data_IF_212986767617
#
_entry.id   IF_212986767617
#
_cell.length_a   1.000
_cell.length_b   1.000
_cell.length_c   1.000
_cell.angle_alpha   90.00
_cell.angle_beta   90.00
_cell.angle_gamma   90.00
#
_symmetry.space_group_name_H-M   'P 1'
#
loop_
_entity.id
_entity.type
_entity.pdbx_description
1 polymer ?
#
# COMPACT_ATOMS: atom_id res chain seq x y z
N UNK A 1 1.51 6.03 17.14
CA UNK A 1 1.41 5.51 15.90
C UNK A 1 0.30 6.84 15.63
N UNK A 2 0.23 7.30 14.41
CA UNK A 2 -1.01 8.18 14.45
C UNK A 2 -1.73 7.95 12.65
N UNK A 3 -2.60 7.48 12.19
CA UNK A 3 -3.68 7.53 11.04
C UNK A 3 -3.73 8.57 10.67
N UNK A 4 -4.02 9.24 9.08
CA UNK A 4 -4.15 10.26 8.79
C UNK A 4 -5.18 9.53 7.59
N UNK A 5 -5.91 10.02 7.10
CA UNK A 5 -7.41 9.57 6.22
C UNK A 5 -7.22 9.90 4.83
N UNK A 6 -6.74 9.33 3.95
CA UNK A 6 -6.53 9.10 2.53
C UNK A 6 -7.72 9.50 1.60
N UNK A 7 -8.45 10.59 1.14
CA UNK A 7 -9.80 10.37 0.21
C UNK A 7 -9.86 10.27 -1.09
N UNK A 8 -11.05 10.12 -1.96
CA UNK A 8 -11.14 10.19 -3.15
C UNK A 8 -12.44 10.35 -2.88
N UNK A 9 -13.14 11.44 -3.92
CA UNK A 9 -14.26 12.06 -4.14
C UNK A 9 -15.44 10.77 -5.09
N UNK A 10 -16.38 10.22 -4.62
CA UNK A 10 -17.65 10.10 -5.75
C UNK A 10 -18.18 8.80 -5.48
N UNK A 11 -19.87 9.18 -5.37
CA UNK A 11 -20.94 8.23 -5.18
C UNK A 11 -21.16 6.78 -5.06
N UNK A 12 -21.60 6.49 -4.10
CA UNK A 12 -22.41 4.97 -3.91
C UNK A 12 -22.16 3.75 -4.07
N UNK A 13 -22.65 2.74 -3.48
CA UNK A 13 -22.29 1.44 -2.73
C UNK A 13 -21.06 0.78 -3.01
N UNK A 14 -20.61 0.12 -1.47
CA UNK A 14 -22.14 -1.30 -0.93
C UNK A 14 -21.26 -2.20 -0.45
N UNK A 15 -21.69 -2.79 0.91
CA UNK A 15 -20.75 -3.87 1.74
C UNK A 15 -19.50 -3.64 2.41
N UNK A 16 -19.48 -4.02 4.04
CA UNK A 16 -19.59 -4.50 5.00
C UNK A 16 -18.72 -5.76 5.05
N UNK A 17 -17.85 -5.92 6.07
CA UNK A 17 -17.13 -7.00 6.76
C UNK A 17 -17.33 -6.47 8.28
N UNK A 18 -17.42 -7.95 8.80
CA UNK A 18 -17.61 -8.26 10.35
C UNK A 18 -15.99 -8.99 10.83
N UNK A 19 -16.23 -8.50 12.20
CA UNK A 19 -15.31 -9.43 13.23
C UNK A 19 -15.51 -9.69 14.31
N UNK A 20 -15.96 -10.80 14.37
CA UNK A 20 -15.70 -11.41 15.98
C UNK A 20 -16.30 -11.18 17.48
N UNK A 21 -17.48 -11.10 17.86
CA UNK A 21 -17.82 -11.49 18.96
C UNK A 21 -16.82 -11.83 19.80
N UNK A 22 -17.26 -10.92 21.26
CA UNK A 22 -16.41 -11.48 22.31
C UNK A 22 -17.41 -12.41 23.03
N UNK A 23 -16.68 -13.73 23.39
CA UNK A 23 -17.74 -14.88 24.44
C UNK A 23 -16.83 -14.75 25.39
N UNK A 24 -17.49 -15.29 26.48
CA UNK A 24 -16.88 -15.13 28.08
C UNK A 24 -15.96 -16.53 27.60
N UNK A 25 -14.99 -17.07 28.83
CA UNK A 25 -14.26 -18.22 28.97
C UNK A 25 -15.19 -19.28 29.17
N UNK A 26 -14.39 -20.16 28.42
CA UNK A 26 -14.81 -21.41 29.42
C UNK A 26 -13.38 -22.40 29.12
N UNK A 27 -12.69 -22.82 30.27
CA UNK A 27 -11.46 -23.21 30.72
C UNK A 27 -11.59 -25.00 30.38
N UNK A 28 -10.53 -25.29 28.78
CA UNK A 28 -10.52 -26.93 28.85
C UNK A 28 -9.26 -26.58 27.76
N UNK A 29 -7.77 -27.13 28.69
CA UNK A 29 -7.06 -27.65 27.53
C UNK A 29 -6.81 -28.66 26.75
N UNK A 30 -6.56 -28.39 25.38
CA UNK A 30 -6.36 -29.41 24.61
C UNK A 30 -4.92 -28.77 23.83
N UNK A 31 -4.11 -30.54 24.03
CA UNK A 31 -3.12 -30.06 23.01
C UNK A 31 -3.31 -30.36 21.84
N UNK A 32 -3.40 -28.63 20.88
CA UNK A 32 -3.30 -28.81 19.46
C UNK A 32 -1.80 -28.12 18.53
N UNK A 33 -1.42 -29.80 17.85
CA UNK A 33 -0.66 -29.86 17.42
C UNK A 33 -0.65 -28.42 16.13
N UNK A 34 -0.02 -27.51 16.19
CA UNK A 34 -0.05 -26.32 15.24
C UNK A 34 0.32 -26.78 13.84
N UNK A 35 -0.82 -27.18 13.04
CA UNK A 35 -0.60 -27.32 11.71
C UNK A 35 -0.12 -26.02 10.76
N UNK A 36 1.11 -26.02 10.19
CA UNK A 36 1.43 -24.75 10.17
C UNK A 36 0.81 -24.41 8.77
N UNK A 37 0.17 -23.27 8.73
CA UNK A 37 -0.93 -22.91 7.82
C UNK A 37 0.16 -22.02 6.92
N UNK A 38 0.17 -22.53 4.91
CA UNK A 38 1.05 -21.82 3.83
C UNK A 38 0.98 -20.77 4.42
N UNK A 39 1.84 -19.76 3.87
CA UNK A 39 1.40 -17.86 3.34
C UNK A 39 0.52 -18.21 1.96
N UNK A 40 -0.16 -17.06 1.99
CA UNK A 40 -1.00 -16.82 0.87
C UNK A 40 -0.03 -16.38 -0.34
N UNK A 41 -1.28 -15.92 -1.54
CA UNK A 41 -0.33 -15.60 -2.32
C UNK A 41 -0.33 -13.78 -2.88
N UNK A 42 0.39 -13.94 -3.47
CA UNK A 42 0.19 -12.17 -3.82
C UNK A 42 -1.60 -11.72 -4.51
N UNK A 43 -1.85 -11.05 -4.75
CA UNK A 43 -3.70 -10.56 -4.91
C UNK A 43 -2.73 -9.33 -5.84
N UNK A 44 -3.44 -9.11 -7.16
CA UNK A 44 -3.31 -8.36 -8.17
C UNK A 44 -4.84 -8.33 -8.59
N UNK A 45 -5.39 -7.03 -8.56
CA UNK A 45 -6.26 -6.52 -8.80
C UNK A 45 -6.94 -5.87 -9.75
N UNK A 46 -7.62 -6.15 -10.88
CA UNK A 46 -7.62 -5.33 -12.17
C UNK A 46 -8.90 -4.11 -11.74
N UNK A 47 -7.60 -2.54 -12.12
CA UNK A 47 -8.65 -1.66 -12.19
C UNK A 47 -8.40 -0.67 -13.66
N UNK A 48 -9.77 0.02 -13.59
CA UNK A 48 -10.15 0.58 -14.72
C UNK A 48 -9.00 1.86 -14.60
N UNK A 49 -8.36 2.69 -15.63
CA UNK A 49 -7.79 3.74 -15.56
C UNK A 49 -8.78 4.76 -15.48
N UNK A 50 -8.74 6.07 -14.85
CA UNK A 50 -9.58 7.34 -14.86
C UNK A 50 -10.62 6.70 -14.14
N UNK A 51 -10.78 5.95 -12.96
CA UNK A 51 -12.23 5.62 -11.94
C UNK A 51 -11.61 5.52 -10.70
N UNK A 52 -12.02 4.68 -9.53
CA UNK A 52 -11.61 5.10 -8.24
C UNK A 52 -10.34 4.23 -7.87
N UNK A 53 -9.25 4.72 -7.62
CA UNK A 53 -8.33 4.26 -7.02
C UNK A 53 -8.95 2.60 -5.91
N UNK A 54 -8.15 1.61 -5.46
CA UNK A 54 -8.59 0.75 -4.91
C UNK A 54 -8.40 0.98 -3.19
N UNK A 55 -9.44 0.21 -2.00
CA UNK A 55 -8.63 0.34 -1.20
C UNK A 55 -7.53 -0.75 -0.58
N UNK A 56 -6.51 -0.80 0.10
CA UNK A 56 -5.96 -1.40 0.86
C UNK A 56 -4.75 -1.59 -0.38
N UNK A 57 -4.72 -1.28 -1.33
CA UNK A 57 -3.41 -1.31 -2.76
C UNK A 57 -2.24 -0.95 -1.90
N UNK A 58 -0.91 -1.55 -2.43
CA UNK A 58 -0.01 -1.76 -1.52
C UNK A 58 0.71 0.00 -2.02
N UNK A 59 0.79 0.80 -1.28
CA UNK A 59 1.85 1.87 -1.26
C UNK A 59 3.45 1.75 -1.25
N UNK A 60 3.76 2.45 -2.24
CA UNK A 60 5.61 2.36 -2.56
C UNK A 60 5.64 3.30 -1.14
N UNK A 61 6.88 2.84 -0.61
CA UNK A 61 7.70 3.22 0.95
C UNK A 61 8.00 4.69 1.03
N UNK A 62 7.22 4.99 1.96
CA UNK A 62 7.58 6.51 2.03
C UNK A 62 7.09 7.37 1.16
N UNK A 63 5.60 7.04 0.30
CA UNK A 63 5.46 7.85 -0.37
C UNK A 63 3.85 7.50 0.31
N UNK A 64 2.92 8.53 0.00
CA UNK A 64 1.50 9.13 0.21
C UNK A 64 0.96 8.81 -0.88
N UNK A 65 1.01 9.09 -2.24
CA UNK A 65 -0.01 8.92 -3.05
C UNK A 65 0.79 8.23 -4.76
N UNK A 66 1.79 7.36 -4.21
CA UNK A 66 2.43 5.83 -4.87
C UNK A 66 1.96 4.78 -4.70
N UNK A 67 1.29 3.86 -5.66
CA UNK A 67 0.64 2.55 -5.32
C UNK A 67 1.88 1.88 -6.46
N UNK A 68 1.82 0.71 -6.21
CA UNK A 68 2.64 -0.94 -6.85
C UNK A 68 1.84 -1.26 -7.96
N UNK A 69 1.51 -1.10 -9.00
CA UNK A 69 1.02 -1.45 -10.31
C UNK A 69 1.91 -2.21 -11.39
N UNK A 70 0.98 -3.13 -11.98
CA UNK A 70 0.90 -3.67 -13.00
C UNK A 70 0.52 -4.16 -14.67
N UNK A 71 0.85 -4.25 -15.61
CA UNK A 71 0.34 -3.96 -16.93
C UNK A 71 0.82 -5.31 -17.65
N UNK A 72 -0.05 -5.55 -18.41
CA UNK A 72 -0.07 -7.18 -19.56
C UNK A 72 -0.77 -6.63 -20.68
N UNK A 73 0.20 -6.79 -21.23
CA UNK A 73 -0.13 -6.72 -22.77
C UNK A 73 0.00 -8.18 -22.92
N UNK A 74 -0.88 -8.45 -24.27
CA UNK A 74 -0.83 -10.05 -24.75
C UNK A 74 0.82 -10.00 -25.76
N UNK A 75 1.22 -11.13 -25.37
CA UNK A 75 2.45 -11.53 -25.90
C UNK A 75 3.54 -10.74 -25.31
N UNK A 76 3.27 -10.12 -24.30
CA UNK A 76 4.91 -9.78 -24.01
C UNK A 76 4.54 -9.68 -22.51
N UNK A 77 6.14 -9.79 -22.01
CA UNK A 77 6.33 -10.12 -20.34
C UNK A 77 5.77 -8.78 -19.62
N UNK A 78 4.99 -9.09 -18.12
CA UNK A 78 4.16 -8.14 -17.58
C UNK A 78 5.54 -6.97 -17.33
N UNK A 79 4.65 -5.45 -16.91
CA UNK A 79 5.75 -4.69 -16.61
C UNK A 79 5.05 -3.82 -15.30
N UNK A 80 5.84 -4.06 -14.26
CA UNK A 80 5.85 -3.33 -12.93
C UNK A 80 5.65 -1.74 -13.28
N UNK A 81 5.23 -0.93 -13.00
CA UNK A 81 4.76 1.11 -12.77
C UNK A 81 4.63 1.13 -11.72
N UNK A 82 3.67 2.34 -11.56
CA UNK A 82 3.36 3.50 -10.53
C UNK A 82 2.10 3.61 -11.11
N UNK A 83 1.00 3.99 -10.26
CA UNK A 83 -0.03 3.80 -10.22
C UNK A 83 -0.51 5.27 -9.12
N UNK A 84 -1.28 6.14 -9.20
CA UNK A 84 -1.61 7.36 -8.36
C UNK A 84 -3.10 8.25 -8.43
N UNK A 85 -3.79 8.45 -7.15
CA UNK A 85 -4.75 9.12 -7.25
C UNK A 85 -4.21 10.81 -7.69
N UNK A 86 -5.50 11.55 -8.68
CA UNK A 86 -5.32 12.72 -9.19
C UNK A 86 -6.63 12.99 -9.43
N UNK A 87 -7.42 14.02 -8.35
CA UNK A 87 -8.98 14.25 -8.16
C UNK A 87 -9.91 12.89 -7.99
N UNK A 88 -9.24 12.18 -7.38
CA UNK A 88 -10.18 10.98 -7.44
C UNK A 88 -10.20 9.95 -8.29
N UNK A 89 -9.29 10.37 -9.57
CA UNK A 89 -9.15 9.70 -10.56
C UNK A 89 -7.75 8.45 -10.67
N UNK A 90 -7.97 6.85 -10.90
CA UNK A 90 -6.71 6.74 -11.17
C UNK A 90 -5.71 6.96 -12.34
N UNK A 91 -4.20 7.27 -12.06
CA UNK A 91 -3.59 8.18 -12.81
C UNK A 91 -2.37 6.35 -12.93
N UNK A 92 -1.44 5.81 -14.30
CA UNK A 92 -0.43 5.16 -14.15
C UNK A 92 0.61 6.00 -14.83
N UNK A 93 1.48 5.13 -15.01
CA UNK A 93 2.69 5.00 -15.64
C UNK A 93 3.81 4.13 -15.54
N UNK A 94 3.85 3.44 -16.87
CA UNK A 94 4.53 2.22 -17.20
C UNK A 94 5.99 2.63 -18.05
N UNK A 95 7.19 1.63 -18.18
CA UNK A 95 8.48 1.93 -18.81
C UNK A 95 8.94 0.32 -19.18
N UNK A 96 8.63 0.56 -20.73
CA UNK A 96 9.12 -0.57 -21.76
C UNK A 96 9.35 -0.58 -22.74
N UNK A 97 10.32 -1.08 -23.46
CA UNK A 97 10.61 -1.05 -24.69
C UNK A 97 10.98 0.86 -25.58
N UNK A 98 12.05 1.30 -24.44
CA UNK A 98 12.63 2.68 -24.65
C UNK A 98 11.13 3.98 -24.54
N UNK A 99 10.18 3.37 -24.29
CA UNK A 99 9.02 4.24 -23.99
C UNK A 99 8.34 4.51 -22.60
N UNK A 100 7.33 5.28 -22.71
CA UNK A 100 7.07 5.75 -21.14
C UNK A 100 5.38 5.40 -21.94
N UNK A 101 5.00 4.85 -20.91
CA UNK A 101 3.15 4.46 -20.85
C UNK A 101 2.39 4.82 -20.15
N UNK A 102 1.63 6.01 -20.18
CA UNK A 102 0.51 6.56 -19.26
C UNK A 102 -0.81 6.85 -19.97
N UNK A 103 -1.57 6.52 -19.18
CA UNK A 103 -3.79 6.90 -19.20
C UNK A 103 -3.62 6.36 -20.50
N UNK A 104 -4.22 6.86 -21.64
CA UNK A 104 -4.91 6.22 -22.87
C UNK A 104 -4.20 5.41 -23.79
N UNK A 105 -2.77 6.00 -23.50
CA UNK A 105 -1.29 5.41 -24.45
C UNK A 105 -1.25 3.77 -24.04
N UNK A 106 -1.63 3.48 -22.78
CA UNK A 106 -1.24 2.09 -22.29
C UNK A 106 -2.06 1.09 -23.40
N UNK A 107 -2.89 1.24 -23.89
CA UNK A 107 -3.94 0.41 -24.76
C UNK A 107 -4.60 -0.40 -24.54
N UNK A 108 -4.97 -0.83 -22.98
CA UNK A 108 -6.05 -1.03 -22.20
C UNK A 108 -6.59 -0.19 -21.52
N UNK A 109 -7.45 -0.90 -21.13
CA UNK A 109 -8.39 0.39 -20.40
C UNK A 109 -8.15 0.04 -18.61
N UNK A 110 -7.78 -1.08 -18.32
CA UNK A 110 -7.31 -1.98 -16.92
C UNK A 110 -5.63 -1.88 -17.09
N UNK A 111 -5.21 -1.34 -15.65
CA UNK A 111 -4.03 -2.17 -14.88
C UNK A 111 -4.37 -3.41 -13.89
N UNK A 112 -3.44 -3.52 -13.70
CA UNK A 112 -3.45 -4.48 -12.02
C UNK A 112 -2.89 -3.59 -10.69
N UNK A 113 -3.70 -3.39 -9.53
CA UNK A 113 -2.77 -3.19 -8.34
C UNK A 113 -2.59 -4.22 -7.02
N UNK A 114 -1.42 -4.08 -6.93
CA UNK A 114 -1.34 -4.78 -5.97
C UNK A 114 -1.64 -4.63 -4.48
N UNK A 115 -2.35 -5.74 -4.25
CA UNK A 115 -3.39 -5.92 -2.69
C UNK A 115 -2.69 -6.22 -1.94
N UNK A 116 -2.92 -6.09 -0.45
CA UNK A 116 -2.47 -6.31 0.51
C UNK A 116 -4.15 -6.39 2.16
N UNK A 117 -4.94 -7.21 1.67
CA UNK A 117 -6.04 -7.37 2.52
C UNK A 117 -5.75 -8.13 3.56
N UNK A 118 -6.03 -7.60 4.75
CA UNK A 118 -6.09 -8.72 6.16
C UNK A 118 -4.26 -8.08 6.70
N UNK A 119 -3.70 -9.50 7.32
CA UNK A 119 -2.23 -9.02 8.17
C UNK A 119 -1.17 -10.04 7.95
N UNK A 120 -0.73 -9.39 8.64
CA UNK A 120 0.84 -11.04 8.94
C UNK A 120 0.21 -12.34 9.86
N UNK A 121 -1.21 -11.97 10.54
CA UNK A 121 -1.88 -13.50 10.71
C UNK A 121 -2.89 -13.99 10.15
N UNK A 122 -3.02 -13.44 9.24
CA UNK A 122 -4.41 -13.92 8.97
C UNK A 122 -3.81 -14.38 7.60
N UNK A 123 -2.69 -13.62 6.45
CA UNK A 123 -1.62 -14.17 5.51
C UNK A 123 -0.60 -14.91 5.70
N UNK A 124 -0.34 -14.96 6.85
CA UNK A 124 1.31 -15.49 7.30
C UNK A 124 2.61 -15.07 6.52
N UNK A 125 2.33 -13.68 6.39
CA UNK A 125 3.03 -12.58 5.80
C UNK A 125 2.85 -11.06 5.92
N UNK A 126 4.04 -10.33 5.82
CA UNK A 126 3.68 -8.78 5.24
C UNK A 126 4.46 -8.60 4.25
N UNK A 127 4.25 -7.12 3.58
CA UNK A 127 5.19 -6.54 2.54
C UNK A 127 6.09 -5.71 3.45
N UNK A 128 7.49 -5.87 2.96
CA UNK A 128 8.93 -5.33 3.50
C UNK A 128 9.40 -4.24 2.06
N UNK A 129 10.04 -3.48 2.03
CA UNK A 129 9.91 -2.70 0.94
C UNK A 129 12.17 -3.12 1.92
N UNK A 130 12.92 -3.31 1.00
CA UNK A 130 14.85 -3.45 1.60
C UNK A 130 15.67 -3.27 0.48
N UNK A 131 16.76 -2.71 0.77
CA UNK A 131 18.05 -2.73 -0.45
C UNK A 131 18.30 -3.33 -1.52
N UNK A 132 17.86 -4.00 -2.91
CA UNK A 132 18.25 -4.53 -3.38
C UNK A 132 19.50 -5.64 -4.05
N UNK A 133 20.31 -4.38 -2.54
CA UNK A 133 21.77 -5.05 -2.59
C UNK A 133 21.54 -5.79 -1.35
N UNK A 134 21.36 -5.75 -0.51
CA UNK A 134 20.69 -6.55 0.94
C UNK A 134 19.82 -7.58 0.51
N UNK A 135 19.01 -7.81 -0.53
CA UNK A 135 17.97 -8.53 -0.85
C UNK A 135 19.30 -9.89 -1.88
N UNK A 136 20.19 -9.33 -2.38
CA UNK A 136 20.97 -9.77 -3.35
C UNK A 136 22.27 -10.42 -2.33
N UNK A 137 22.47 -9.77 -1.07
CA UNK A 137 23.84 -10.25 -0.60
C UNK A 137 23.19 -11.49 0.89
N UNK A 138 21.63 -11.63 1.25
CA UNK A 138 21.11 -12.66 1.56
C UNK A 138 21.50 -14.30 1.49
N UNK A 139 21.41 -15.03 2.27
CA UNK A 139 21.68 -16.19 2.61
C UNK A 139 20.19 -16.93 1.79
N UNK A 140 20.13 -17.56 0.59
CA UNK A 140 18.78 -18.52 0.24
C UNK A 140 18.49 -19.27 0.95
N UNK A 141 19.00 -20.17 2.05
CA UNK A 141 19.20 -21.05 2.71
C UNK A 141 18.08 -20.75 3.85
N UNK A 142 18.46 -19.47 4.59
CA UNK A 142 17.63 -19.46 5.92
C UNK A 142 16.60 -17.96 5.83
N UNK A 143 16.69 -17.37 4.90
CA UNK A 143 15.51 -16.09 4.28
C UNK A 143 14.22 -16.48 4.56
N UNK A 144 13.71 -16.04 5.78
CA UNK A 144 12.38 -15.74 5.47
C UNK A 144 11.71 -14.83 4.28
N UNK A 145 12.40 -14.05 3.40
CA UNK A 145 12.11 -13.31 2.64
C UNK A 145 12.04 -14.32 1.51
N UNK A 146 10.68 -13.43 0.70
CA UNK A 146 10.39 -14.13 -0.57
C UNK A 146 10.24 -12.72 -2.02
N UNK A 147 10.63 -12.22 -2.44
CA UNK A 147 10.42 -11.25 -3.94
C UNK A 147 9.40 -11.25 -4.18
N UNK A 148 8.91 -10.43 -3.91
CA UNK A 148 7.23 -10.06 -4.98
C UNK A 148 7.92 -10.04 -6.41
N UNK A 149 7.23 -10.86 -7.27
CA UNK A 149 6.95 -10.48 -8.35
C UNK A 149 5.89 -11.16 -9.50
N UNK A 150 6.19 -10.92 -10.65
CA UNK A 150 4.84 -11.30 -12.06
C UNK A 150 5.78 -11.81 -12.88
N UNK A 151 6.16 -12.35 -12.74
CA UNK A 151 6.82 -13.97 -14.20
C UNK A 151 8.45 -13.21 -13.53
N UNK A 152 9.24 -12.39 -14.91
CA UNK A 152 10.51 -12.00 -14.90
C UNK A 152 10.67 -11.27 -13.68
N UNK A 153 9.71 -9.79 -13.68
CA UNK A 153 9.78 -8.54 -13.36
C UNK A 153 9.30 -8.76 -11.72
N UNK A 154 10.00 -7.46 -11.42
CA UNK A 154 10.10 -7.02 -9.76
C UNK A 154 9.53 -5.66 -9.58
N UNK A 155 8.70 -5.16 -8.69
CA UNK A 155 8.80 -3.58 -7.84
C UNK A 155 10.26 -3.66 -7.85
N UNK A 156 10.40 -2.33 -8.43
CA UNK A 156 11.35 -1.72 -7.91
C UNK A 156 11.88 0.11 -7.54
N UNK A 157 11.99 0.01 -6.67
CA UNK A 157 11.80 1.98 -6.15
C UNK A 157 12.99 3.05 -6.02
N UNK A 158 13.03 3.16 -6.80
CA UNK A 158 14.19 4.53 -6.54
C UNK A 158 14.29 5.79 -5.68
N UNK A 159 14.05 5.70 -4.45
CA UNK A 159 14.27 6.84 -3.53
C UNK A 159 14.53 8.12 -4.18
N UNK A 160 15.90 8.22 -4.37
CA UNK A 160 16.29 9.60 -4.78
C UNK A 160 15.47 10.43 -5.82
N UNK A 161 15.10 9.45 -6.73
CA UNK A 161 14.33 10.32 -7.79
C UNK A 161 12.45 10.11 -7.39
N UNK A 162 12.07 9.16 -6.54
CA UNK A 162 11.10 9.07 -6.11
C UNK A 162 10.25 8.56 -7.49
N UNK A 163 10.63 7.64 -7.71
CA UNK A 163 10.06 6.85 -8.81
C UNK A 163 10.27 5.31 -8.56
N UNK A 164 8.90 4.47 -9.02
CA UNK A 164 8.65 2.87 -9.13
C UNK A 164 8.96 2.62 -10.70
N UNK A 165 9.37 1.47 -10.76
CA UNK A 165 9.58 0.93 -12.24
C UNK A 165 10.06 -0.77 -11.77
N UNK A 166 10.39 -1.25 -13.11
CA UNK A 166 10.00 -2.49 -13.05
C UNK A 166 11.77 -3.51 -13.14
N UNK A 167 12.00 -4.14 -12.07
CA UNK A 167 13.17 -4.69 -12.10
C UNK A 167 13.36 -6.02 -13.14
N UNK A 168 13.98 -6.64 -13.63
CA UNK A 168 14.22 -7.73 -14.53
C UNK A 168 15.28 -8.82 -13.73
N UNK A 169 14.64 -9.74 -12.80
CA UNK A 169 15.38 -10.23 -11.99
C UNK A 169 16.52 -11.00 -13.06
N UNK A 170 16.31 -11.59 -14.24
CA UNK A 170 17.59 -12.68 -14.53
C UNK A 170 18.64 -11.07 -15.48
N UNK A 171 17.98 -10.28 -16.50
CA UNK A 171 18.94 -9.38 -16.71
C UNK A 171 19.49 -8.41 -15.77
N UNK A 172 19.24 -8.27 -14.69
CA UNK A 172 19.77 -7.10 -13.39
C UNK A 172 19.32 -6.03 -13.78
N UNK A 173 18.30 -5.67 -14.58
CA UNK A 173 18.62 -4.43 -14.99
C UNK A 173 17.05 -3.09 -14.36
N UNK A 174 16.44 -2.56 -14.74
CA UNK A 174 15.66 -1.64 -13.78
C UNK A 174 15.33 -0.21 -15.49
N UNK A 175 14.13 -1.05 -15.27
CA UNK A 175 13.31 0.63 -16.34
C UNK A 175 12.21 1.38 -15.43
N UNK A 176 12.29 2.51 -15.71
CA UNK A 176 11.64 3.98 -14.97
C UNK A 176 10.87 4.45 -15.74
N UNK A 177 9.95 5.07 -15.34
CA UNK A 177 8.92 6.05 -16.15
C UNK A 177 8.98 7.42 -15.60
N UNK A 178 9.85 8.39 -15.87
CA UNK A 178 10.06 10.04 -15.51
C UNK A 178 9.06 10.75 -16.09
N UNK A 179 8.43 11.45 -15.77
CA UNK A 179 7.67 12.20 -16.76
C UNK A 179 7.27 11.25 -18.10
N UNK A 180 8.00 12.20 -19.04
CA UNK A 180 8.14 11.30 -20.64
C UNK A 180 9.27 10.70 -21.08
N UNK A 181 10.33 10.48 -19.80
CA UNK A 181 11.22 10.26 -19.88
C UNK A 181 11.61 8.43 -20.07
N UNK A 182 11.80 7.63 -20.46
CA UNK A 182 12.19 6.79 -20.26
C UNK A 182 13.77 6.47 -19.34
N UNK A 183 13.98 5.96 -18.45
CA UNK A 183 15.08 5.65 -18.17
C UNK A 183 15.17 4.37 -17.63
N UNK A 184 16.89 4.01 -18.40
CA UNK A 184 17.08 2.76 -17.72
C UNK A 184 18.65 2.58 -16.64
N UNK A 185 18.66 2.06 -16.12
CA UNK A 185 19.73 1.36 -14.80
C UNK A 185 19.86 -0.14 -15.00
N UNK A 186 21.70 -0.64 -15.17
CA UNK A 186 21.91 -1.23 -15.25
C UNK A 186 23.21 -1.93 -14.37
N UNK A 187 23.44 -0.35 -13.31
CA UNK A 187 24.94 0.01 -12.98
C UNK A 187 24.62 -0.70 -11.79
N UNK A 188 25.77 -1.74 -11.27
CA UNK A 188 25.04 -2.54 -10.21
C UNK A 188 25.68 -1.53 -8.34
N UNK A 189 25.76 -0.81 -7.88
CA UNK A 189 25.87 0.35 -6.82
C UNK A 189 24.69 0.93 -7.01
N UNK A 190 24.12 1.49 -7.89
CA UNK A 190 22.41 2.16 -8.45
C UNK A 190 21.83 1.96 -8.02
N UNK A 191 21.59 0.43 -8.25
CA UNK A 191 20.46 -0.82 -8.77
C UNK A 191 20.52 -1.09 -7.31
N UNK A 192 21.61 -0.96 -6.78
CA UNK A 192 21.91 -1.84 -4.87
C UNK A 192 21.39 -0.86 -4.02
N UNK A 193 21.11 0.11 -3.89
CA UNK A 193 20.70 1.25 -2.87
C UNK A 193 19.26 1.15 -2.85
N UNK A 194 18.31 1.03 -4.54
CA UNK A 194 17.24 0.92 -4.60
C UNK A 194 16.13 0.12 -3.71
N UNK A 195 14.93 0.08 -3.63
CA UNK A 195 14.14 -0.57 -2.74
C UNK A 195 13.06 -1.49 -3.71
N UNK A 196 13.63 -3.17 -3.28
CA UNK A 196 12.67 -3.94 -3.71
C UNK A 196 11.57 -4.24 -2.90
N UNK A 197 10.34 -4.79 -3.51
CA UNK A 197 9.11 -5.42 -2.27
C UNK A 197 9.81 -6.75 -1.91
N UNK A 198 9.23 -7.62 -0.70
CA UNK A 198 9.68 -8.96 -0.35
C UNK A 198 8.34 -9.14 0.42
N UNK A 199 7.98 -10.59 0.13
CA UNK A 199 7.36 -10.73 1.57
C UNK A 199 8.08 -11.17 2.60
N UNK A 200 7.72 -10.86 3.62
CA UNK A 200 8.34 -11.34 4.79
C UNK A 200 7.52 -12.53 5.94
N UNK A 201 7.67 -13.73 5.84
CA UNK A 201 7.19 -14.64 6.78
C UNK A 201 7.60 -14.80 7.96
N UNK A 202 8.77 -14.36 8.77
CA UNK A 202 9.62 -13.89 9.72
C UNK A 202 8.68 -13.44 10.74
N UNK A 203 7.55 -13.86 11.00
CA UNK A 203 6.69 -13.33 11.95
C UNK A 203 5.89 -11.85 11.34
N UNK A 204 6.06 -10.86 12.34
CA UNK A 204 4.81 -9.93 12.29
C UNK A 204 5.76 -8.54 12.01
N UNK A 205 5.18 -7.26 11.40
CA UNK A 205 6.18 -6.22 11.33
C UNK A 205 7.11 -5.45 12.32
N UNK A 206 7.09 -4.80 11.92
CA UNK A 206 8.07 -3.76 13.39
C UNK A 206 6.48 -3.21 13.61
N UNK A 207 6.47 -2.33 15.29
CA UNK A 207 5.41 -2.39 15.45
C UNK A 207 4.35 -2.97 15.68
N UNK A 208 3.48 -3.88 14.90
CA UNK A 208 2.44 -4.77 15.27
C UNK A 208 2.28 -5.12 16.65
N UNK A 209 1.01 -4.88 17.03
CA UNK A 209 -0.05 -5.07 18.34
C UNK A 209 -0.79 -5.97 18.26
N UNK A 210 -0.73 -6.85 17.11
CA UNK A 210 -1.38 -8.05 17.17
C UNK A 210 -1.34 -9.29 18.31
N UNK A 211 -2.24 -9.70 18.88
CA UNK A 211 -1.91 -11.14 19.65
C UNK A 211 -0.92 -11.92 19.68
N UNK A 212 -0.46 -12.02 18.33
CA UNK A 212 0.68 -12.51 17.61
C UNK A 212 1.99 -12.23 18.42
N UNK A 213 2.16 -10.94 18.16
CA UNK A 213 3.27 -10.09 18.18
C UNK A 213 3.56 -9.14 19.77
N UNK A 214 2.26 -8.89 20.30
CA UNK A 214 2.53 -8.48 21.47
C UNK A 214 2.83 -9.08 22.31
N UNK A 215 2.86 -10.51 22.19
CA UNK A 215 3.50 -11.94 23.25
C UNK A 215 5.49 -11.25 22.99
N UNK A 216 5.78 -11.13 22.05
CA UNK A 216 7.09 -10.49 21.76
C UNK A 216 7.75 -9.34 22.61
N UNK A 217 8.88 -9.59 23.83
CA UNK A 217 9.30 -8.20 24.09
C UNK A 217 9.77 -7.36 23.16
N UNK A 218 8.76 -5.72 23.85
CA UNK A 218 8.95 -4.74 22.93
C UNK A 218 9.98 -3.83 22.97
N UNK A 219 11.45 -4.62 23.43
CA UNK A 219 12.50 -4.08 23.81
C UNK A 219 13.48 -3.79 22.59
N UNK A 220 12.92 -3.93 21.62
CA UNK A 220 13.75 -3.87 20.05
C UNK A 220 12.80 -3.48 18.81
N UNK A 221 11.66 -2.73 19.13
CA UNK A 221 10.61 -2.59 18.20
C UNK A 221 11.19 -1.03 17.88
N UNK A 222 11.96 -1.03 16.36
CA UNK A 222 12.48 0.37 16.10
C UNK A 222 10.79 0.74 15.51
N UNK A 223 10.94 2.61 16.44
CA UNK A 223 9.74 3.08 16.72
C UNK A 223 9.57 3.61 14.59
N UNK A 224 8.50 3.31 14.60
CA UNK A 224 7.92 4.03 12.97
C UNK A 224 7.83 5.42 13.11
N UNK A 225 9.10 5.73 12.22
CA UNK A 225 8.86 7.53 12.29
C UNK A 225 8.13 8.02 10.89
N UNK A 226 7.37 7.39 10.39
CA UNK A 226 6.47 7.40 9.22
C UNK A 226 4.87 7.80 9.43
N UNK A 227 4.90 8.97 9.40
CA UNK A 227 3.32 8.76 9.30
C UNK A 227 2.37 7.76 8.39
N UNK A 228 1.16 7.19 9.28
CA UNK A 228 0.52 6.10 8.44
C UNK A 228 -0.74 7.48 8.33
N UNK A 229 -1.12 5.95 6.76
CA UNK A 229 -2.04 7.06 6.18
C UNK A 229 -2.80 5.90 5.71
N UNK A 230 -4.56 5.80 5.90
CA UNK A 230 -5.49 5.02 5.57
C UNK A 230 -5.96 5.37 4.43
N UNK A 231 -5.93 4.28 3.18
CA UNK A 231 -6.76 4.75 1.77
C UNK A 231 -8.40 5.01 2.07
N UNK A 232 -8.78 5.72 2.13
CA UNK A 232 -10.63 5.76 2.13
C UNK A 232 -11.05 6.17 0.89
N UNK A 233 -12.85 6.41 1.00
CA UNK A 233 -13.51 7.10 0.25
C UNK A 233 -14.52 7.76 0.80
N UNK A 234 -15.03 8.82 0.21
CA UNK A 234 -16.42 9.10 0.39
C UNK A 234 -17.28 8.16 1.06
N UNK A 235 -18.28 8.30 1.75
CA UNK A 235 -19.43 7.46 2.29
C UNK A 235 -18.87 6.33 2.55
N UNK A 236 -18.05 6.32 2.48
CA UNK A 236 -17.38 4.74 3.50
C UNK A 236 -17.89 4.16 4.47
N UNK A 237 -17.66 3.43 5.37
CA UNK A 237 -18.51 3.42 6.80
C UNK A 237 -17.41 4.06 7.75
N UNK A 238 -17.66 4.70 8.76
CA UNK A 238 -16.38 5.21 9.57
C UNK A 238 -15.24 4.56 10.16
N UNK A 239 -14.20 4.41 10.37
CA UNK A 239 -12.92 3.53 10.96
C UNK A 239 -12.69 3.79 12.41
N UNK A 240 -13.49 2.84 12.93
CA UNK A 240 -14.09 2.58 14.99
C UNK A 240 -12.66 2.18 15.02
N UNK A 241 -12.16 1.73 14.40
CA UNK A 241 -10.88 0.36 14.91
C UNK A 241 -9.72 0.86 14.28
N UNK A 242 -9.68 2.03 13.86
CA UNK A 242 -8.13 2.96 13.25
C UNK A 242 -7.87 3.83 14.43
N UNK A 243 -6.60 4.05 14.88
CA UNK A 243 -6.39 5.36 15.73
C UNK A 243 -6.18 6.16 14.67
N UNK A 244 -6.80 7.13 14.16
CA UNK A 244 -6.89 8.18 13.65
C UNK A 244 -6.89 9.44 14.45
N UNK A 245 -6.16 10.62 14.00
CA UNK A 245 -5.85 11.83 14.41
C UNK A 245 -6.99 12.67 14.36
N UNK A 246 -7.47 13.23 15.41
CA UNK A 246 -8.66 14.11 16.05
C UNK A 246 -7.70 15.33 16.10
N UNK A 247 -8.34 16.26 15.21
CA UNK A 247 -7.84 18.55 15.07
C UNK A 247 -7.96 18.46 16.78
N UNK A 248 -6.54 18.74 17.27
CA UNK A 248 -6.35 19.37 18.87
C UNK A 248 -7.06 18.53 19.60
N UNK A 249 -7.13 17.50 19.17
CA UNK A 249 -7.53 16.24 20.41
C UNK A 249 -9.20 16.81 20.80
N UNK A 250 -9.89 17.48 20.21
CA UNK A 250 -10.89 17.84 20.78
C UNK A 250 -12.25 18.18 20.06
N UNK A 251 -13.51 17.98 20.26
CA UNK A 251 -14.67 18.88 19.47
C UNK A 251 -14.20 19.98 18.63
N UNK A 252 -14.27 20.76 17.09
CA UNK A 252 -14.25 21.84 16.96
C UNK A 252 -15.47 22.87 16.90
N UNK A 253 -15.66 24.07 17.42
CA UNK A 253 -16.70 25.38 17.21
C UNK A 253 -16.97 24.95 15.99
N UNK A 254 -18.06 24.39 15.20
CA UNK A 254 -18.60 25.13 13.85
C UNK A 254 -19.84 25.30 13.68
N UNK A 255 -20.31 25.88 12.15
CA UNK A 255 -21.48 26.58 12.22
C UNK A 255 -22.60 25.43 12.40
N UNK A 256 -22.35 24.22 12.49
CA UNK A 256 -23.48 22.86 12.80
C UNK A 256 -23.14 22.38 14.51
N UNK A 257 -22.97 23.73 15.10
CA UNK A 257 -22.33 22.82 16.54
C UNK A 257 -20.59 22.11 16.56
N UNK A 258 -21.05 21.81 17.71
CA UNK A 258 -19.21 21.23 17.79
C UNK A 258 -18.82 19.64 17.12
N UNK A 259 -18.08 19.73 16.46
CA UNK A 259 -17.46 18.55 16.08
C UNK A 259 -16.20 17.92 15.66
N UNK A 260 -16.36 17.03 15.71
CA UNK A 260 -15.14 16.14 15.74
C UNK A 260 -14.47 15.74 14.31
N UNK A 261 -13.31 16.85 13.75
CA UNK A 261 -12.56 16.70 12.89
C UNK A 261 -11.68 16.73 12.52
N UNK A 262 -10.82 15.32 11.75
CA UNK A 262 -9.55 14.38 11.61
C UNK A 262 -9.28 14.92 10.28
N UNK A 263 -7.52 14.48 10.24
CA UNK A 263 -7.02 15.25 9.07
C UNK A 263 -7.13 14.11 8.25
N UNK A 264 -7.41 14.63 6.66
CA UNK A 264 -7.56 14.21 5.62
C UNK A 264 -6.21 14.92 4.52
N UNK A 265 -5.97 14.05 3.63
CA UNK A 265 -5.28 14.16 1.79
C UNK A 265 -5.96 13.88 0.88
N UNK A 266 -5.71 14.76 -0.01
CA UNK A 266 -6.32 14.39 -1.18
C UNK A 266 -5.40 15.28 -2.20
N UNK A 267 -5.37 15.13 -3.76
CA UNK A 267 -4.96 14.97 -4.88
C UNK A 267 -5.24 15.96 -5.60
N UNK A 268 -5.13 17.52 -6.01
CA UNK A 268 -5.97 18.00 -7.01
C UNK A 268 -5.08 18.14 -8.33
N UNK A 269 -4.94 17.94 -9.63
CA UNK A 269 -4.17 18.53 -10.83
C UNK A 269 -2.78 17.89 -9.94
N UNK A 270 -2.33 17.40 -9.44
CA UNK A 270 -1.12 16.69 -8.49
C UNK A 270 -0.49 17.34 -7.68
N UNK A 271 -1.14 18.03 -7.02
CA UNK A 271 -0.83 19.40 -5.53
C UNK A 271 -1.62 17.97 -4.29
N UNK A 272 -0.78 18.44 -3.43
CA UNK A 272 -1.21 17.67 -2.42
C UNK A 272 -2.64 18.56 -1.36
N UNK A 273 -3.81 18.54 -1.35
CA UNK A 273 -4.64 19.23 -0.75
C UNK A 273 -5.19 18.60 1.07
N UNK A 274 -4.74 19.55 1.99
CA UNK A 274 -5.30 19.01 3.22
C UNK A 274 -6.78 19.79 3.57
N UNK A 275 -6.84 18.73 3.96
CA UNK A 275 -8.84 19.11 4.41
C UNK A 275 -9.22 18.26 5.66
N UNK A 276 -10.71 18.46 5.98
CA UNK A 276 -10.89 17.46 7.52
C UNK A 276 -11.98 16.56 6.48
N UNK A 277 -11.85 15.65 7.51
CA UNK A 277 -13.00 14.19 7.74
C UNK A 277 -13.58 14.79 8.65
N UNK A 278 -14.49 13.95 8.94
CA UNK A 278 -16.05 13.36 10.04
C UNK A 278 -16.88 12.77 10.02
N UNK A 279 -17.03 11.96 10.63
CA UNK A 279 -18.47 10.86 10.77
C UNK A 279 -19.81 11.88 10.41
N UNK A 280 -20.24 11.48 9.24
CA UNK A 280 -21.58 11.85 9.14
C UNK A 280 -22.47 10.65 9.25
N UNK A 281 -23.29 10.07 9.96
CA UNK A 281 -24.24 9.32 10.17
C UNK A 281 -23.51 7.65 10.09
N UNK A 282 -22.32 7.32 10.58
CA UNK A 282 -21.44 6.42 10.37
C UNK A 282 -20.79 6.11 9.42
N UNK A 283 -20.62 7.27 8.41
CA UNK A 283 -19.97 7.20 7.64
C UNK A 283 -18.75 8.68 7.18
N UNK A 284 -17.74 7.81 6.11
CA UNK A 284 -16.89 9.44 6.06
C UNK A 284 -17.20 10.26 4.99
N UNK A 285 -17.51 12.04 5.79
CA UNK A 285 -17.51 12.97 4.78
C UNK A 285 -16.37 13.88 4.86
N UNK A 286 -16.15 14.83 3.74
CA UNK A 286 -15.24 15.29 4.08
C UNK A 286 -15.05 16.89 3.05
N UNK A 287 -14.15 17.74 3.49
CA UNK A 287 -14.39 19.32 2.82
C UNK A 287 -12.92 19.45 2.53
N UNK A 288 -12.00 19.82 1.76
CA UNK A 288 -10.65 20.02 1.08
C UNK A 288 -10.87 21.57 0.64
N UNK A 289 -9.94 22.37 1.45
CA UNK A 289 -9.98 24.16 0.71
C UNK A 289 -8.45 23.44 -0.20
N UNK A 290 -8.93 24.58 -1.71
CA UNK A 290 -8.34 24.46 -2.32
C UNK A 290 -7.38 26.37 -1.99
#
# INVERSE_FOLDING_TARGET
>A
MFAVIIISDGHLAGLIFHFGNRHMRDSTSTNTTSVKTKPAEDTWTSQRINTKPIQDAVRVFGQTNMYVALWSQQGKPPVVGQAWNDGGALQCAFACDQKVFTGANIGTETIQLLKYEGDHATNQFYYEWIPLSEWKSASKTETTREMVRSGPVSPIYWKEKCILGSYDVAAQKADFAQAENFIKVSEAPTLGSMLVLVRNTGGGPAGCTCTKCAAKDLKQAKQLIVNDWGDFYVGNQWPVDKPIVKALNRPLRTPRGPEDHFVALWYHHGKPCMGRAWNHAGKIDVSFVE
#
